data_IF_534475999373
#
_entry.id   IF_534475999373
#
_cell.length_a   1.000
_cell.length_b   1.000
_cell.length_c   1.000
_cell.angle_alpha   90.00
_cell.angle_beta   90.00
_cell.angle_gamma   90.00
#
_symmetry.space_group_name_H-M   'P 1'
#
loop_
_entity.id
_entity.type
_entity.pdbx_description
1 polymer ?
#
# COMPACT_ATOMS: atom_id res chain seq x y z
N UNK A 1 -16.45 -25.48 40.42
CA UNK A 1 -16.04 -24.09 40.12
C UNK A 1 -15.40 -24.00 38.43
N UNK A 2 -16.58 -23.77 36.84
CA UNK A 2 -16.08 -24.16 36.23
C UNK A 2 -15.45 -22.77 35.49
N UNK A 3 -14.36 -22.30 35.24
CA UNK A 3 -13.63 -21.52 35.01
C UNK A 3 -14.19 -20.76 33.21
N UNK A 4 -14.87 -19.34 33.74
CA UNK A 4 -15.74 -18.94 32.63
C UNK A 4 -14.11 -18.57 31.43
N UNK A 5 -14.48 -18.80 30.28
CA UNK A 5 -13.16 -18.76 29.24
C UNK A 5 -14.21 -17.26 28.85
N UNK A 6 -13.51 -16.56 29.24
CA UNK A 6 -14.28 -15.20 28.52
C UNK A 6 -13.74 -15.11 27.18
N UNK A 7 -15.12 -14.78 26.71
CA UNK A 7 -14.66 -15.01 24.69
C UNK A 7 -14.75 -13.31 24.63
N UNK A 8 -12.92 -12.61 24.16
CA UNK A 8 -13.04 -11.43 23.61
C UNK A 8 -13.96 -11.10 22.54
N UNK A 9 -14.03 -9.99 23.06
CA UNK A 9 -15.33 -9.34 22.19
C UNK A 9 -14.79 -8.86 20.51
N UNK A 10 -16.18 -9.14 19.84
CA UNK A 10 -15.72 -9.60 18.27
C UNK A 10 -15.66 -8.43 18.00
N UNK A 11 -14.61 -7.88 17.47
CA UNK A 11 -13.93 -6.83 16.80
C UNK A 11 -12.51 -6.19 17.50
N UNK A 12 -12.13 -7.49 18.65
CA UNK A 12 -10.62 -7.13 18.69
C UNK A 12 -9.28 -7.97 18.19
N UNK A 13 -9.09 -7.86 17.02
CA UNK A 13 -8.22 -8.68 15.96
C UNK A 13 -7.11 -8.51 16.94
N UNK A 14 -6.11 -9.33 16.08
CA UNK A 14 -4.73 -9.40 16.99
C UNK A 14 -3.78 -8.63 17.91
N UNK A 15 -3.50 -9.13 19.54
CA UNK A 15 -3.31 -7.59 20.31
C UNK A 15 -1.30 -7.43 19.94
N UNK A 16 -1.11 -6.43 19.16
CA UNK A 16 0.69 -6.72 18.99
C UNK A 16 0.71 -5.35 19.93
N UNK A 17 2.58 -5.87 20.14
CA UNK A 17 3.14 -4.82 21.15
C UNK A 17 3.16 -3.48 20.08
N UNK A 18 2.64 -2.08 20.77
CA UNK A 18 2.32 -0.81 19.87
C UNK A 18 3.54 -0.35 19.04
N UNK A 19 4.66 -0.55 19.21
CA UNK A 19 5.36 -0.60 17.71
C UNK A 19 5.16 -1.58 16.80
N UNK A 20 4.95 -2.83 16.82
CA UNK A 20 4.84 -3.72 15.80
C UNK A 20 3.23 -3.15 15.02
N UNK A 21 2.28 -2.78 15.61
CA UNK A 21 1.12 -2.08 15.21
C UNK A 21 1.31 -0.52 14.37
N UNK A 22 2.26 0.23 14.80
CA UNK A 22 2.56 1.01 13.82
C UNK A 22 3.24 0.25 12.84
N UNK A 23 4.39 -0.18 12.69
CA UNK A 23 4.84 -0.26 11.63
C UNK A 23 3.98 -1.38 10.62
N UNK A 24 3.08 -2.29 11.22
CA UNK A 24 2.10 -3.13 10.24
C UNK A 24 1.04 -1.91 9.97
N UNK A 25 0.75 -0.92 10.33
CA UNK A 25 0.37 0.23 9.80
C UNK A 25 0.66 1.66 9.07
N UNK A 26 2.53 1.81 9.36
CA UNK A 26 3.25 2.00 7.87
C UNK A 26 3.17 1.31 6.73
N UNK A 27 3.71 -0.10 7.03
CA UNK A 27 3.73 -0.73 5.80
C UNK A 27 2.43 -1.09 5.22
N UNK A 28 1.04 -0.80 5.74
CA UNK A 28 -0.03 -0.60 4.86
C UNK A 28 -0.33 0.42 4.18
N UNK A 29 -0.54 1.63 4.72
CA UNK A 29 -0.35 2.76 4.38
C UNK A 29 0.69 2.59 2.94
N UNK A 30 2.10 1.91 3.18
CA UNK A 30 2.57 2.33 2.13
C UNK A 30 2.12 0.80 1.05
N UNK A 31 1.85 0.22 1.41
CA UNK A 31 1.33 -0.98 0.47
C UNK A 31 -0.16 -0.22 -0.42
N UNK A 32 -0.57 0.50 0.16
CA UNK A 32 -1.88 1.00 0.05
C UNK A 32 -1.68 2.57 -1.79
N UNK A 33 -0.55 2.77 -0.67
CA UNK A 33 -0.02 4.08 -1.90
C UNK A 33 0.82 3.73 -3.31
N UNK A 34 1.37 2.12 -3.07
CA UNK A 34 2.18 1.74 -4.12
C UNK A 34 1.06 1.18 -4.97
N UNK A 35 0.05 0.77 -4.87
CA UNK A 35 -0.95 -0.35 -5.10
C UNK A 35 -1.63 1.28 -6.07
N UNK A 36 -1.84 2.74 -5.30
CA UNK A 36 -2.33 3.64 -6.30
C UNK A 36 -1.06 3.93 -7.05
N UNK A 37 0.11 4.15 -6.76
CA UNK A 37 1.11 4.97 -7.62
C UNK A 37 0.48 3.69 -9.39
N UNK A 38 0.63 2.56 -9.38
CA UNK A 38 -0.09 1.90 -10.38
C UNK A 38 -0.73 1.90 -11.25
N UNK A 39 -1.81 1.95 -10.18
CA UNK A 39 -3.02 2.60 -10.96
C UNK A 39 -3.12 3.43 -11.52
N UNK A 40 -2.57 4.53 -10.65
CA UNK A 40 -2.17 6.04 -11.62
C UNK A 40 -1.57 5.63 -12.90
N UNK A 41 -0.21 4.70 -12.99
CA UNK A 41 0.49 4.58 -13.68
C UNK A 41 -0.61 3.94 -15.19
N UNK A 42 -1.14 2.85 -15.05
CA UNK A 42 -2.40 2.63 -16.13
C UNK A 42 -3.07 3.07 -16.47
N UNK A 43 -3.60 4.36 -15.63
CA UNK A 43 -5.01 5.13 -16.08
C UNK A 43 -4.28 6.27 -17.03
N UNK A 44 -2.93 6.41 -17.44
CA UNK A 44 -2.19 7.54 -18.04
C UNK A 44 -1.53 6.87 -19.39
N UNK A 45 -0.56 5.85 -19.37
CA UNK A 45 0.38 5.20 -19.95
C UNK A 45 -0.25 4.91 -20.99
N UNK A 46 -0.27 4.75 -22.52
CA UNK A 46 -0.52 3.70 -23.41
C UNK A 46 0.75 2.54 -23.62
N UNK A 47 2.05 3.23 -23.62
CA UNK A 47 2.85 2.17 -23.72
C UNK A 47 2.89 0.47 -22.96
N UNK A 48 2.96 -0.53 -24.15
CA UNK A 48 2.28 -1.61 -23.78
C UNK A 48 3.46 -2.07 -23.03
N UNK A 49 4.99 -1.73 -23.10
CA UNK A 49 6.13 -2.51 -21.88
C UNK A 49 5.90 -1.70 -19.99
N UNK A 50 5.44 -0.68 -20.01
CA UNK A 50 5.13 0.08 -19.14
C UNK A 50 3.86 -0.38 -18.62
N UNK A 51 3.13 -0.76 -19.47
CA UNK A 51 1.64 -1.60 -19.02
C UNK A 51 1.86 -2.97 -18.53
N UNK A 52 2.78 -3.70 -18.78
CA UNK A 52 2.82 -4.88 -18.44
C UNK A 52 3.77 -4.66 -17.23
N UNK A 53 4.88 -3.86 -17.03
CA UNK A 53 5.53 -3.79 -15.66
C UNK A 53 4.63 -2.90 -14.68
N UNK A 54 3.54 -2.32 -14.56
CA UNK A 54 2.77 -1.89 -13.73
C UNK A 54 1.75 -2.79 -13.68
N UNK A 55 1.11 -3.97 -14.59
CA UNK A 55 0.22 -5.06 -14.05
C UNK A 55 0.73 -5.84 -13.62
N UNK A 56 1.99 -6.04 -13.60
CA UNK A 56 2.55 -7.05 -12.79
C UNK A 56 2.96 -6.50 -11.26
N UNK A 57 3.63 -5.71 -11.02
CA UNK A 57 4.35 -4.78 -9.57
C UNK A 57 2.40 -4.34 -9.03
N UNK A 58 1.31 -3.81 -9.69
CA UNK A 58 0.22 -3.92 -9.03
C UNK A 58 -0.51 -5.32 -8.86
N UNK A 59 0.18 -6.24 -9.01
CA UNK A 59 -1.00 -7.30 -8.67
C UNK A 59 0.41 -8.04 -7.43
N UNK A 60 1.56 -7.68 -7.41
CA UNK A 60 2.59 -7.74 -6.25
C UNK A 60 2.11 -7.12 -4.51
N UNK A 61 2.13 -5.82 -4.89
CA UNK A 61 1.33 -5.07 -3.71
C UNK A 61 0.02 -5.11 -3.30
N UNK A 62 -1.30 -5.36 -4.84
CA UNK A 62 -2.15 -6.04 -3.69
C UNK A 62 -2.21 -7.16 -3.07
N UNK A 63 -1.19 -8.39 -3.22
CA UNK A 63 -1.22 -9.30 -2.42
C UNK A 63 -0.40 -9.03 -1.34
N UNK A 64 0.93 -8.08 -1.07
CA UNK A 64 1.06 -7.59 0.20
C UNK A 64 0.18 -6.97 0.98
N UNK A 65 -1.01 -5.89 0.18
CA UNK A 65 -1.50 -5.20 0.83
C UNK A 65 -3.25 -6.72 1.69
N UNK A 66 -3.21 -7.40 0.91
CA UNK A 66 -4.51 -8.32 1.67
C UNK A 66 -3.61 -9.10 2.81
N UNK A 67 -2.59 -9.28 2.73
CA UNK A 67 -1.96 -9.81 3.67
C UNK A 67 -1.71 -9.06 5.11
N UNK A 68 -1.44 -7.92 4.94
CA UNK A 68 -1.54 -6.66 5.82
C UNK A 68 -3.10 -6.23 6.40
N UNK A 69 -3.80 -6.59 5.36
CA UNK A 69 -5.48 -6.35 6.10
C UNK A 69 -5.95 -7.24 6.23
N UNK A 70 -5.23 -8.73 6.56
CA UNK A 70 -5.68 -9.72 7.58
C UNK A 70 -5.28 -9.48 9.21
N UNK A 71 -3.91 -8.75 9.18
CA UNK A 71 -3.51 -8.80 9.98
C UNK A 71 -3.50 -7.56 10.82
N UNK A 72 -4.22 -6.36 10.06
CA UNK A 72 -4.63 -4.79 10.71
C UNK A 72 -6.18 -4.63 9.85
N UNK A 73 -7.05 -4.88 11.18
CA UNK A 73 -8.23 -4.72 11.00
C UNK A 73 -8.53 -3.47 11.02
N UNK A 74 -9.55 -2.77 9.74
CA UNK A 74 -9.82 -1.26 9.79
C UNK A 74 -10.02 -0.12 10.35
N UNK A 75 -10.54 -0.70 12.21
CA UNK A 75 -10.12 0.40 13.02
C UNK A 75 -8.86 0.65 13.44
N UNK A 76 -7.85 0.09 13.02
CA UNK A 76 -6.46 0.56 13.35
C UNK A 76 -5.34 0.94 12.03
N UNK A 77 -6.28 1.13 11.27
CA UNK A 77 -5.71 1.83 9.65
C UNK A 77 -5.74 3.45 10.07
N UNK A 78 -5.21 3.59 8.74
CA UNK A 78 -4.77 5.24 9.67
C UNK A 78 -6.14 5.68 8.48
N UNK A 79 -6.53 6.80 9.20
CA UNK A 79 -7.63 7.59 8.74
C UNK A 79 -7.22 8.42 7.39
N UNK A 80 -5.40 8.76 7.26
CA UNK A 80 -5.33 9.65 6.06
C UNK A 80 -5.11 8.31 4.78
N UNK A 81 -5.48 7.62 5.11
CA UNK A 81 -4.93 6.77 3.65
C UNK A 81 -5.75 7.02 2.46
N UNK A 82 -7.05 7.51 2.38
CA UNK A 82 -8.15 8.57 1.35
C UNK A 82 -6.51 9.16 0.18
N UNK A 83 -6.07 10.26 1.83
CA UNK A 83 -4.81 11.24 1.24
C UNK A 83 -4.40 10.19 0.25
N UNK A 84 -3.10 9.58 1.05
CA UNK A 84 -2.04 8.92 0.18
C UNK A 84 -2.01 8.40 -0.36
N UNK A 85 -3.97 7.71 -0.98
CA UNK A 85 -3.94 6.89 -1.96
C UNK A 85 -3.99 7.91 -2.79
N UNK A 86 -4.89 8.89 -2.91
CA UNK A 86 -4.64 10.04 -4.06
C UNK A 86 -3.07 10.59 -4.27
N UNK A 87 -2.15 11.04 -3.26
CA UNK A 87 -0.44 10.87 -3.58
C UNK A 87 -0.04 9.89 -4.28
N UNK A 88 -0.26 9.28 -4.16
CA UNK A 88 0.33 7.79 -4.89
C UNK A 88 -0.75 7.87 -6.15
N UNK A 89 -1.83 7.64 -6.29
CA UNK A 89 -2.13 7.73 -7.61
C UNK A 89 -1.71 9.18 -8.67
N UNK A 90 -1.54 10.03 -8.14
CA UNK A 90 -0.70 11.51 -9.21
C UNK A 90 0.56 10.91 -9.21
N UNK A 91 1.46 10.39 -7.91
CA UNK A 91 2.84 10.24 -7.91
C UNK A 91 3.18 8.96 -9.57
N UNK A 92 1.75 8.30 -9.62
CA UNK A 92 1.97 7.55 -11.08
C UNK A 92 1.46 7.91 -11.84
N UNK A 93 0.53 8.78 -12.04
CA UNK A 93 0.09 9.73 -13.55
C UNK A 93 0.11 10.72 -13.90
N UNK A 94 1.08 11.25 -13.14
CA UNK A 94 1.86 12.89 -13.75
C UNK A 94 2.85 12.45 -14.30
N UNK A 95 3.98 11.29 -14.06
CA UNK A 95 5.17 11.36 -15.06
C UNK A 95 4.75 10.28 -16.17
N UNK A 96 3.68 9.89 -15.98
CA UNK A 96 3.25 9.11 -16.94
C UNK A 96 3.12 9.62 -18.43
N UNK A 97 2.52 10.85 -18.49
CA UNK A 97 2.60 11.63 -19.05
C UNK A 97 3.29 12.45 -19.71
N UNK A 98 4.41 11.63 -19.58
CA UNK A 98 6.00 12.28 -19.78
C UNK A 98 6.34 11.16 -20.87
N UNK A 99 6.52 10.01 -20.65
CA UNK A 99 6.58 8.34 -21.22
C UNK A 99 7.07 7.85 -19.92
N UNK A 100 7.91 6.47 -20.60
CA UNK A 100 8.16 5.59 -19.57
C UNK A 100 9.39 5.79 -18.63
N UNK A 101 10.45 6.54 -19.66
CA UNK A 101 11.90 6.96 -18.86
C UNK A 101 11.31 8.16 -17.48
N UNK A 102 10.36 8.62 -17.65
CA UNK A 102 10.15 9.64 -16.32
C UNK A 102 9.26 8.90 -15.16
N UNK A 103 8.68 8.03 -15.83
CA UNK A 103 7.28 6.95 -14.90
C UNK A 103 9.32 6.09 -14.23
N UNK A 104 9.87 5.44 -14.83
CA UNK A 104 11.54 4.66 -13.80
C UNK A 104 11.70 5.39 -12.86
N UNK A 105 12.35 6.69 -13.60
CA UNK A 105 13.14 7.84 -12.58
C UNK A 105 12.14 7.88 -11.54
N UNK A 106 10.96 8.29 -11.54
CA UNK A 106 9.79 8.61 -10.22
C UNK A 106 9.95 7.28 -9.50
N UNK A 107 10.20 6.39 -10.22
CA UNK A 107 9.80 4.56 -9.16
C UNK A 107 11.31 4.45 -8.79
N UNK A 108 12.30 4.52 -9.10
CA UNK A 108 13.36 4.62 -8.52
C UNK A 108 13.78 5.65 -7.27
N UNK A 109 13.43 6.80 -7.85
CA UNK A 109 13.72 8.34 -6.87
C UNK A 109 12.64 7.33 -5.30
N UNK A 110 11.21 6.83 -5.61
CA UNK A 110 10.38 6.47 -4.46
C UNK A 110 10.78 5.28 -3.68
N UNK A 111 11.47 4.20 -4.11
CA UNK A 111 12.54 2.88 -3.71
C UNK A 111 13.71 3.11 -3.05
N UNK A 112 14.22 4.21 -3.85
CA UNK A 112 15.64 4.62 -3.23
C UNK A 112 15.34 5.23 -1.61
N UNK A 113 14.02 6.18 -1.72
CA UNK A 113 14.02 6.82 -0.32
C UNK A 113 13.54 6.10 0.34
N UNK A 114 12.38 4.98 0.28
CA UNK A 114 12.32 3.91 0.91
C UNK A 114 13.05 3.12 1.89
N UNK A 115 14.25 3.04 1.02
CA UNK A 115 15.22 2.21 1.36
C UNK A 115 15.86 3.03 2.23
N UNK A 116 16.12 3.95 2.09
CA UNK A 116 17.07 4.76 3.29
C UNK A 116 16.18 5.00 4.76
N UNK A 117 14.83 5.14 4.39
CA UNK A 117 14.24 5.43 5.94
C UNK A 117 13.38 4.10 6.35
#
# INVERSE_FOLDING_TARGET
>A
MRRAVSRAPAGAGPHYPRWLERDLRSSHAGESGAVSIYRGILAVTRDPELRAFATRHLAAEARHLDRLRQLLPIARRTKLLPLWNLAGFLTGALPSLFGPRSVYATIDTVETFVDTH
#
